data_IF_920610015923
#
_entry.id   IF_920610015923
#
_cell.length_a   1.000
_cell.length_b   1.000
_cell.length_c   1.000
_cell.angle_alpha   90.00
_cell.angle_beta   90.00
_cell.angle_gamma   90.00
#
_symmetry.space_group_name_H-M   'P 1'
#
loop_
_entity.id
_entity.type
_entity.pdbx_description
1 polymer ?
#
# COMPACT_ATOMS: atom_id res chain seq x y z
N UNK A 1 -59.81 -3.10 102.86
CA UNK A 1 -59.33 -3.97 104.08
C UNK A 1 -58.33 -4.99 103.22
N UNK A 2 -57.27 -4.95 103.84
CA UNK A 2 -56.06 -6.35 103.61
C UNK A 2 -55.15 -5.91 102.50
N UNK A 3 -53.48 -5.34 102.74
CA UNK A 3 -52.60 -5.70 102.55
C UNK A 3 -51.88 -7.03 102.18
N UNK A 4 -51.28 -6.85 100.75
CA UNK A 4 -50.63 -7.63 100.62
C UNK A 4 -49.32 -7.79 99.83
N UNK A 5 -48.23 -8.14 101.18
CA UNK A 5 -46.48 -8.22 100.86
C UNK A 5 -45.95 -9.16 99.65
N UNK A 6 -44.90 -8.48 99.12
CA UNK A 6 -43.51 -8.91 98.28
C UNK A 6 -42.56 -7.84 97.96
N UNK A 7 -41.41 -7.98 98.84
CA UNK A 7 -39.79 -9.13 98.97
C UNK A 7 -39.29 -8.62 98.35
N UNK A 8 -38.07 -8.21 99.06
CA UNK A 8 -36.73 -7.76 98.26
C UNK A 8 -36.13 -8.76 97.13
N UNK A 9 -35.50 -8.18 95.80
CA UNK A 9 -34.49 -8.94 94.57
C UNK A 9 -33.40 -9.06 95.52
N UNK A 10 -33.01 -10.33 94.83
CA UNK A 10 -31.23 -10.68 95.31
C UNK A 10 -30.37 -11.18 93.94
N UNK A 11 -29.59 -10.54 92.90
CA UNK A 11 -29.16 -10.29 92.20
C UNK A 11 -27.74 -11.87 92.37
N UNK A 12 -28.43 -12.77 91.65
CA UNK A 12 -27.57 -14.22 91.38
C UNK A 12 -27.14 -14.45 90.17
N UNK A 13 -25.51 -14.09 89.78
CA UNK A 13 -24.78 -14.37 88.31
C UNK A 13 -24.04 -15.77 88.04
N UNK A 14 -24.00 -15.70 87.12
CA UNK A 14 -23.42 -16.95 86.70
C UNK A 14 -22.14 -17.19 87.03
N UNK A 15 -21.92 -17.85 87.46
CA UNK A 15 -20.69 -18.46 88.89
C UNK A 15 -19.70 -19.47 87.43
N UNK A 16 -19.25 -19.22 86.36
CA UNK A 16 -18.12 -20.00 85.49
C UNK A 16 -17.02 -20.26 86.39
N UNK A 17 -16.33 -21.10 86.20
CA UNK A 17 -14.81 -21.22 86.49
C UNK A 17 -14.09 -21.47 85.74
N UNK A 18 -13.71 -20.30 85.11
CA UNK A 18 -12.73 -20.00 84.51
C UNK A 18 -11.57 -19.99 84.60
N UNK A 19 -10.48 -21.18 84.10
CA UNK A 19 -9.49 -21.93 84.14
C UNK A 19 -8.18 -21.70 82.49
N UNK A 20 -7.34 -20.61 82.55
CA UNK A 20 -6.52 -20.85 81.45
C UNK A 20 -5.67 -22.06 81.57
N UNK A 21 -5.99 -22.95 79.93
CA UNK A 21 -4.89 -23.93 80.02
C UNK A 21 -3.84 -24.05 78.93
N UNK A 22 -3.20 -24.56 79.26
CA UNK A 22 -1.84 -23.94 78.21
C UNK A 22 -1.56 -25.47 77.22
N UNK A 23 -2.45 -26.87 76.93
CA UNK A 23 -2.04 -28.23 76.33
C UNK A 23 -1.23 -27.70 75.32
N UNK A 24 0.32 -28.34 76.01
CA UNK A 24 1.28 -28.90 74.55
C UNK A 24 0.83 -29.70 73.77
N UNK A 25 0.78 -29.02 72.48
CA UNK A 25 0.57 -29.91 71.34
C UNK A 25 1.27 -31.08 71.36
N UNK A 26 0.76 -32.99 70.57
CA UNK A 26 2.46 -33.62 70.77
C UNK A 26 2.76 -33.71 69.77
N UNK A 27 4.01 -34.52 70.26
CA UNK A 27 5.33 -34.23 69.31
C UNK A 27 5.25 -34.24 68.24
N UNK A 28 6.05 -34.11 67.14
CA UNK A 28 5.64 -33.88 65.93
C UNK A 28 6.14 -34.92 65.02
N UNK A 29 6.79 -35.72 65.31
CA UNK A 29 7.50 -37.01 64.69
C UNK A 29 7.90 -36.75 63.13
N UNK A 30 8.50 -36.10 63.37
CA UNK A 30 8.96 -35.16 61.34
C UNK A 30 9.97 -36.36 60.83
N UNK A 31 9.21 -36.44 59.63
CA UNK A 31 10.22 -37.68 59.18
C UNK A 31 11.61 -37.78 59.06
N UNK A 32 12.49 -38.71 59.40
CA UNK A 32 13.71 -38.64 59.59
C UNK A 32 14.44 -38.98 58.12
N UNK A 33 15.46 -37.84 57.80
CA UNK A 33 15.94 -38.01 56.61
C UNK A 33 17.54 -38.86 56.64
N UNK A 34 17.30 -39.69 55.49
CA UNK A 34 18.39 -40.87 55.53
C UNK A 34 19.98 -39.94 55.00
N UNK A 35 21.26 -40.55 55.25
CA UNK A 35 22.34 -40.11 54.57
C UNK A 35 21.68 -40.74 53.01
N UNK A 36 22.55 -39.77 52.27
CA UNK A 36 22.60 -40.37 50.63
C UNK A 36 24.34 -40.53 50.44
N UNK A 37 24.12 -41.75 50.25
CA UNK A 37 25.34 -41.79 49.71
C UNK A 37 26.36 -41.24 48.95
N UNK A 38 27.43 -40.63 48.93
CA UNK A 38 28.14 -39.25 48.33
C UNK A 38 29.52 -40.25 48.34
N UNK A 39 30.15 -40.05 46.89
CA UNK A 39 31.35 -40.39 46.23
C UNK A 39 32.33 -38.88 46.87
N UNK A 40 32.96 -39.67 48.20
CA UNK A 40 33.52 -38.47 48.98
C UNK A 40 35.24 -38.41 48.26
N UNK A 41 36.11 -38.19 49.04
CA UNK A 41 37.59 -38.34 48.63
C UNK A 41 37.95 -39.57 48.53
N UNK A 42 37.33 -40.65 49.88
CA UNK A 42 38.13 -41.93 49.43
C UNK A 42 37.53 -42.75 48.61
N UNK A 43 36.78 -42.01 47.84
CA UNK A 43 36.13 -43.31 46.55
C UNK A 43 36.85 -43.28 45.96
N UNK A 44 38.28 -42.56 45.68
CA UNK A 44 39.05 -42.72 44.40
C UNK A 44 38.73 -42.13 43.28
N UNK A 45 37.51 -41.54 42.50
CA UNK A 45 37.23 -40.86 41.73
C UNK A 45 38.24 -39.49 41.74
N UNK A 46 38.42 -38.83 42.91
CA UNK A 46 39.13 -37.70 42.62
C UNK A 46 40.72 -37.31 42.85
N UNK A 47 40.86 -38.13 43.92
CA UNK A 47 42.46 -38.85 43.64
C UNK A 47 43.08 -39.77 42.38
N UNK A 48 42.14 -40.33 41.69
CA UNK A 48 42.68 -40.90 40.45
C UNK A 48 43.28 -39.71 39.57
N UNK A 49 44.96 -40.41 38.31
CA UNK A 49 45.19 -39.73 37.98
C UNK A 49 44.44 -38.96 36.62
N UNK A 50 43.58 -39.77 36.48
CA UNK A 50 42.41 -39.47 35.35
C UNK A 50 41.63 -38.13 35.38
N UNK A 51 41.96 -37.51 36.75
CA UNK A 51 40.84 -36.66 37.36
C UNK A 51 42.19 -35.19 37.19
N UNK A 52 43.22 -35.36 36.85
CA UNK A 52 44.01 -34.46 36.64
C UNK A 52 44.43 -34.45 34.99
N UNK A 53 43.92 -35.51 34.35
CA UNK A 53 44.21 -35.92 32.59
C UNK A 53 43.92 -34.35 31.67
N UNK A 54 43.00 -33.73 32.45
CA UNK A 54 42.62 -32.29 31.20
C UNK A 54 43.25 -30.93 32.56
N UNK A 55 44.02 -31.16 33.43
CA UNK A 55 44.92 -30.20 33.69
C UNK A 55 45.97 -30.28 32.78
N UNK A 56 46.80 -31.63 33.06
CA UNK A 56 47.90 -32.01 32.45
C UNK A 56 47.85 -31.89 30.65
N UNK A 57 46.70 -32.06 30.31
CA UNK A 57 46.99 -31.61 28.59
C UNK A 57 46.72 -30.17 28.47
N UNK A 58 46.24 -28.68 29.18
CA UNK A 58 46.26 -28.03 28.89
C UNK A 58 47.49 -27.27 29.39
N UNK A 59 48.46 -28.11 29.82
CA UNK A 59 49.62 -27.58 29.86
C UNK A 59 50.36 -27.10 28.75
N UNK A 60 51.15 -26.09 28.67
CA UNK A 60 51.82 -25.64 27.29
C UNK A 60 52.67 -26.65 26.74
N UNK A 61 52.94 -27.43 25.81
CA UNK A 61 53.81 -27.89 25.43
C UNK A 61 55.03 -27.54 25.18
N UNK A 62 56.31 -28.35 25.73
CA UNK A 62 57.79 -27.68 25.85
C UNK A 62 57.60 -28.18 23.67
N UNK A 63 58.22 -26.57 23.60
CA UNK A 63 58.78 -26.91 21.97
C UNK A 63 59.94 -26.55 21.72
N UNK A 64 60.75 -26.71 23.39
CA UNK A 64 62.91 -26.57 22.66
C UNK A 64 63.18 -28.37 22.78
N UNK A 65 62.89 -28.84 21.27
CA UNK A 65 63.23 -29.64 20.94
C UNK A 65 64.74 -30.58 21.51
N UNK A 66 65.63 -29.86 21.60
CA UNK A 66 66.89 -30.17 21.94
C UNK A 66 67.90 -28.71 22.61
N UNK A 67 69.18 -28.31 22.81
CA UNK A 67 69.85 -27.88 23.19
C UNK A 67 69.87 -26.63 21.56
N UNK A 68 69.93 -27.04 20.83
CA UNK A 68 69.92 -25.73 19.63
C UNK A 68 68.47 -25.44 18.57
N UNK A 69 68.09 -25.87 19.37
CA UNK A 69 66.17 -26.30 19.17
C UNK A 69 65.64 -26.52 17.74
N UNK A 70 66.64 -27.73 17.56
CA UNK A 70 66.46 -28.42 16.46
C UNK A 70 67.12 -28.10 14.95
N UNK A 71 68.07 -27.04 15.11
CA UNK A 71 68.82 -26.97 14.32
C UNK A 71 70.47 -26.75 14.42
N UNK A 72 70.63 -28.05 14.33
CA UNK A 72 72.27 -28.31 14.82
C UNK A 72 73.20 -27.84 13.92
N UNK A 73 73.70 -27.00 14.60
CA UNK A 73 75.24 -26.10 14.40
C UNK A 73 76.32 -27.18 14.18
N UNK A 74 76.60 -27.77 12.99
CA UNK A 74 77.58 -28.76 12.76
C UNK A 74 78.71 -27.98 11.26
N UNK A 75 79.98 -28.05 11.58
CA UNK A 75 80.89 -27.21 10.69
C UNK A 75 81.52 -28.78 9.98
N UNK A 76 80.82 -29.65 10.79
CA UNK A 76 81.62 -30.80 10.07
C UNK A 76 81.64 -31.66 8.45
N UNK A 77 82.10 -31.09 7.60
CA UNK A 77 80.94 -32.00 5.78
C UNK A 77 81.17 -30.58 5.37
N UNK A 78 80.88 -29.20 5.46
CA UNK A 78 81.21 -28.17 5.04
C UNK A 78 82.86 -27.93 4.27
N UNK A 79 82.71 -27.50 2.69
CA UNK A 79 84.02 -27.57 2.39
C UNK A 79 84.72 -26.31 2.66
N UNK A 80 86.09 -26.60 2.56
CA UNK A 80 86.74 -25.39 2.94
C UNK A 80 87.09 -24.07 4.51
N UNK A 81 86.08 -25.15 5.36
CA UNK A 81 85.82 -24.44 6.75
C UNK A 81 87.20 -24.86 7.83
N UNK A 82 87.94 -25.72 7.75
CA UNK A 82 89.01 -26.30 8.21
C UNK A 82 90.35 -25.77 7.84
N UNK A 83 90.22 -25.16 6.64
CA UNK A 83 91.18 -24.71 5.87
C UNK A 83 91.48 -23.12 5.67
N UNK A 84 90.34 -22.31 6.61
CA UNK A 84 90.28 -20.84 6.60
C UNK A 84 89.36 -20.51 5.75
N UNK A 85 88.63 -20.98 4.61
CA UNK A 85 87.56 -20.74 3.58
C UNK A 85 86.15 -20.89 4.18
N UNK A 86 85.31 -19.62 4.90
CA UNK A 86 84.23 -19.68 5.03
C UNK A 86 83.13 -19.57 4.43
N UNK A 87 83.30 -19.46 3.07
CA UNK A 87 82.93 -19.14 1.76
C UNK A 87 81.18 -20.02 1.99
N UNK A 88 81.38 -20.95 2.29
CA UNK A 88 80.11 -21.72 2.89
C UNK A 88 79.01 -21.70 3.45
N UNK A 89 79.30 -20.71 4.54
CA UNK A 89 78.63 -20.67 5.43
C UNK A 89 78.12 -19.36 5.21
N UNK A 90 78.89 -18.46 4.24
CA UNK A 90 78.75 -16.61 4.31
C UNK A 90 77.64 -16.10 3.34
N UNK A 91 76.41 -15.62 3.58
CA UNK A 91 75.32 -15.28 2.99
C UNK A 91 76.25 -14.30 1.75
N UNK A 92 75.11 -15.17 0.47
CA UNK A 92 75.95 -14.19 -0.66
C UNK A 92 76.13 -12.56 -1.09
N UNK A 93 76.88 -11.98 -1.83
CA UNK A 93 76.74 -10.36 -1.46
C UNK A 93 75.42 -9.93 -2.00
N UNK A 94 74.70 -10.28 -3.03
CA UNK A 94 73.57 -10.13 -3.39
C UNK A 94 72.45 -11.14 -2.78
N UNK A 95 71.46 -10.60 -2.24
CA UNK A 95 70.20 -11.29 -1.96
C UNK A 95 69.30 -11.94 -3.03
N UNK A 96 69.12 -13.38 -2.79
CA UNK A 96 68.00 -13.46 -3.86
C UNK A 96 66.65 -13.25 -3.78
N UNK A 97 66.20 -13.33 -4.55
CA UNK A 97 64.51 -13.29 -4.82
C UNK A 97 63.98 -14.16 -3.97
N UNK A 98 63.12 -13.46 -3.02
CA UNK A 98 62.07 -14.27 -2.05
C UNK A 98 61.37 -14.94 -2.53
N UNK A 99 60.84 -16.26 -2.02
CA UNK A 99 60.32 -17.48 -2.62
C UNK A 99 58.58 -17.31 -1.96
N UNK A 100 57.97 -17.31 -2.52
CA UNK A 100 56.52 -17.62 -2.30
C UNK A 100 56.15 -18.25 -0.60
N UNK A 101 56.59 -18.88 -0.72
CA UNK A 101 56.60 -19.47 0.50
C UNK A 101 57.06 -18.74 1.97
N UNK A 102 58.34 -18.51 2.04
CA UNK A 102 59.15 -17.72 2.57
C UNK A 102 58.39 -16.09 3.23
N UNK A 103 57.94 -15.85 2.04
CA UNK A 103 57.55 -14.36 2.16
C UNK A 103 56.49 -14.46 3.50
N UNK A 104 55.79 -15.25 4.00
CA UNK A 104 54.93 -14.87 4.82
C UNK A 104 55.80 -15.42 6.49
N UNK A 105 57.21 -15.95 6.62
CA UNK A 105 57.86 -15.91 7.93
C UNK A 105 58.64 -14.97 7.64
N UNK A 106 58.85 -14.17 6.58
CA UNK A 106 59.76 -12.61 6.96
C UNK A 106 59.26 -11.42 7.29
N UNK A 107 57.89 -12.20 7.60
CA UNK A 107 57.05 -10.71 7.97
C UNK A 107 57.55 -10.12 9.69
N UNK A 108 57.86 -9.20 9.60
CA UNK A 108 57.50 -8.76 10.79
C UNK A 108 56.65 -8.58 11.91
N UNK A 109 56.90 -8.61 13.49
CA UNK A 109 56.54 -9.09 14.39
C UNK A 109 55.06 -8.20 14.33
N UNK A 110 55.45 -6.91 14.10
CA UNK A 110 54.59 -5.53 14.09
C UNK A 110 53.26 -6.08 13.35
N UNK A 111 53.34 -6.70 12.02
CA UNK A 111 52.74 -7.19 10.92
C UNK A 111 51.58 -8.39 11.05
N UNK A 112 52.23 -9.31 12.52
CA UNK A 112 51.26 -9.85 13.30
C UNK A 112 50.33 -9.13 14.10
N UNK A 113 49.39 -8.75 13.53
CA UNK A 113 48.37 -7.95 14.19
C UNK A 113 47.37 -8.73 14.41
N UNK A 114 46.75 -8.66 14.94
CA UNK A 114 45.25 -9.16 15.40
C UNK A 114 44.78 -8.98 14.09
N UNK A 115 43.67 -9.78 13.11
CA UNK A 115 42.49 -9.02 12.49
C UNK A 115 42.00 -8.55 12.65
N UNK A 116 42.00 -7.12 12.20
CA UNK A 116 41.28 -6.00 12.40
C UNK A 116 39.80 -6.90 11.55
N UNK A 117 38.78 -7.04 13.16
CA UNK A 117 37.51 -6.61 12.55
C UNK A 117 37.37 -5.84 11.61
N UNK A 118 36.95 -6.47 10.45
CA UNK A 118 36.27 -5.66 9.34
C UNK A 118 34.88 -5.51 9.72
N UNK A 119 34.46 -4.31 9.55
CA UNK A 119 33.15 -3.86 10.23
C UNK A 119 31.82 -4.78 9.42
N UNK A 120 31.89 -5.84 10.37
CA UNK A 120 30.67 -6.70 10.22
C UNK A 120 29.55 -5.83 10.93
N UNK A 121 28.91 -5.62 9.65
CA UNK A 121 27.35 -4.50 9.69
C UNK A 121 26.58 -5.20 10.58
N UNK A 122 26.48 -5.01 11.71
CA UNK A 122 25.33 -5.55 12.75
C UNK A 122 23.85 -4.91 12.36
N UNK A 123 23.33 -5.71 12.09
CA UNK A 123 21.89 -5.10 11.36
C UNK A 123 21.36 -4.32 12.64
N UNK A 124 21.63 -4.25 14.03
CA UNK A 124 21.32 -3.19 15.27
C UNK A 124 21.92 -2.36 15.23
N UNK A 125 23.11 -2.08 14.72
CA UNK A 125 24.12 -1.05 15.18
C UNK A 125 23.77 0.25 14.23
N UNK A 126 23.33 1.10 14.28
CA UNK A 126 22.98 1.99 13.24
C UNK A 126 23.86 3.41 13.28
N UNK A 127 24.75 3.63 12.24
CA UNK A 127 25.72 4.68 11.97
C UNK A 127 25.06 5.66 12.83
N UNK A 128 26.18 6.28 13.65
CA UNK A 128 26.02 7.98 14.31
C UNK A 128 25.91 8.57 12.80
N UNK A 129 24.68 9.52 12.79
CA UNK A 129 24.70 11.18 12.14
C UNK A 129 25.58 12.06 12.86
N UNK A 130 26.10 12.71 12.39
CA UNK A 130 26.70 13.90 12.40
C UNK A 130 25.31 15.12 12.10
N UNK A 131 25.59 16.14 12.75
CA UNK A 131 25.16 17.36 12.03
C UNK A 131 25.83 18.15 11.26
N UNK A 132 25.14 17.32 10.20
CA UNK A 132 26.16 18.32 8.73
C UNK A 132 24.57 19.48 8.67
N UNK A 133 25.20 20.99 8.29
CA UNK A 133 24.19 21.58 7.74
C UNK A 133 23.57 21.57 6.66
N UNK A 134 23.10 20.34 6.25
CA UNK A 134 21.86 20.27 5.15
C UNK A 134 20.55 21.16 5.69
N UNK A 135 20.83 22.20 6.19
CA UNK A 135 20.10 23.14 5.50
C UNK A 135 20.09 23.61 4.40
N UNK A 136 18.59 23.58 3.49
CA UNK A 136 18.52 24.13 2.30
C UNK A 136 19.62 25.23 1.69
N UNK A 137 20.33 24.67 0.41
CA UNK A 137 21.30 25.80 -0.46
C UNK A 137 20.65 27.19 -0.32
N UNK A 138 20.34 27.92 1.01
CA UNK A 138 20.08 29.41 1.00
C UNK A 138 21.58 29.83 0.61
N UNK A 139 21.65 30.04 -0.59
CA UNK A 139 23.04 31.05 -0.94
C UNK A 139 22.40 32.46 -0.14
N UNK A 140 23.55 32.34 1.07
CA UNK A 140 23.95 33.53 1.69
C UNK A 140 24.86 33.86 0.85
N UNK A 141 23.88 35.19 -0.29
CA UNK A 141 24.87 36.28 -1.00
C UNK A 141 25.28 37.02 -0.03
N UNK A 142 26.80 36.89 0.05
CA UNK A 142 27.82 37.48 1.05
C UNK A 142 27.25 38.62 1.02
N UNK A 143 26.97 39.99 2.16
CA UNK A 143 27.19 41.22 1.64
C UNK A 143 28.90 42.02 1.52
N UNK A 144 29.52 41.41 0.99
CA UNK A 144 30.88 42.04 0.41
C UNK A 144 30.99 42.40 -0.77
N UNK A 145 31.35 44.20 -0.74
CA UNK A 145 31.62 45.09 -1.88
C UNK A 145 32.10 44.33 -3.19
N UNK A 146 33.10 42.79 -3.16
CA UNK A 146 33.78 42.48 -4.33
C UNK A 146 32.34 41.77 -5.34
N UNK A 147 31.40 41.62 -5.31
CA UNK A 147 30.20 40.53 -5.77
C UNK A 147 29.47 41.63 -7.17
N UNK A 148 29.57 42.93 -6.48
CA UNK A 148 29.16 44.21 -7.14
C UNK A 148 30.23 44.66 -8.81
N UNK A 149 31.38 43.67 -8.96
CA UNK A 149 32.25 43.78 -10.11
C UNK A 149 32.10 43.20 -10.96
N UNK A 150 31.82 41.56 -10.64
CA UNK A 150 31.78 40.80 -11.78
C UNK A 150 30.18 40.91 -12.71
N UNK A 151 29.44 41.46 -12.38
CA UNK A 151 28.06 41.27 -13.07
C UNK A 151 27.82 42.86 -13.93
N UNK A 152 28.95 42.85 -15.00
CA UNK A 152 29.38 44.09 -15.45
C UNK A 152 29.35 43.57 -17.39
N UNK A 153 29.11 41.60 -17.41
CA UNK A 153 28.94 41.31 -18.68
C UNK A 153 27.49 40.30 -18.88
N UNK A 154 26.73 39.85 -18.28
CA UNK A 154 25.87 39.33 -18.09
C UNK A 154 24.24 40.10 -17.80
N UNK A 155 23.64 41.20 -18.59
CA UNK A 155 22.44 41.36 -18.97
C UNK A 155 21.70 39.79 -18.42
N UNK A 156 21.32 39.17 -17.79
CA UNK A 156 20.18 39.08 -17.52
C UNK A 156 19.07 39.40 -17.81
N UNK A 157 18.58 39.80 -19.12
CA UNK A 157 17.13 40.55 -19.02
C UNK A 157 16.32 40.48 -18.34
N UNK A 158 15.70 41.27 -17.07
CA UNK A 158 15.14 41.35 -16.04
C UNK A 158 13.96 41.33 -16.67
N UNK A 159 12.89 40.40 -16.44
CA UNK A 159 11.58 40.66 -16.82
C UNK A 159 11.29 42.09 -16.76
N UNK A 160 10.37 41.86 -17.87
CA UNK A 160 9.60 43.17 -17.70
C UNK A 160 8.57 42.98 -16.23
N UNK A 161 9.01 44.09 -15.42
CA UNK A 161 8.58 44.28 -13.75
C UNK A 161 7.04 44.01 -14.04
N UNK A 162 6.36 44.56 -14.91
CA UNK A 162 4.48 44.84 -15.22
C UNK A 162 4.16 43.94 -16.00
N UNK A 163 4.35 42.74 -15.89
CA UNK A 163 3.16 41.80 -16.29
C UNK A 163 2.14 41.54 -15.88
N UNK A 164 1.03 41.60 -15.98
CA UNK A 164 -0.21 41.68 -15.03
C UNK A 164 -0.34 40.00 -15.68
N UNK A 165 0.13 39.54 -14.15
CA UNK A 165 0.20 37.52 -14.22
C UNK A 165 -1.01 36.71 -14.05
N UNK A 166 -2.13 37.75 -13.87
CA UNK A 166 -3.63 37.03 -13.89
C UNK A 166 -4.32 37.66 -14.72
N UNK A 167 -3.76 38.51 -15.92
CA UNK A 167 -4.15 38.95 -17.11
C UNK A 167 -4.47 37.82 -18.05
N UNK A 168 -5.82 37.81 -18.78
CA UNK A 168 -5.92 36.39 -19.32
C UNK A 168 -4.79 36.27 -20.75
N UNK A 169 -4.41 37.19 -21.22
CA UNK A 169 -3.35 37.25 -22.29
C UNK A 169 -2.02 36.46 -22.19
N UNK A 170 -1.62 36.98 -20.44
CA UNK A 170 -0.26 36.12 -20.04
C UNK A 170 -0.48 34.64 -19.48
N UNK A 171 -1.56 34.16 -18.89
CA UNK A 171 -1.92 33.21 -18.81
C UNK A 171 -1.81 32.47 -20.30
N UNK A 172 -2.73 32.69 -21.00
CA UNK A 172 -2.52 32.28 -22.15
C UNK A 172 -0.91 32.23 -23.20
N UNK A 173 -0.25 33.25 -22.68
CA UNK A 173 1.29 32.68 -23.04
C UNK A 173 1.92 31.90 -22.40
N UNK A 174 1.66 32.01 -21.29
CA UNK A 174 2.25 30.93 -20.18
C UNK A 174 2.28 29.50 -20.83
N UNK A 175 0.52 29.16 -20.33
CA UNK A 175 0.34 28.04 -21.51
C UNK A 175 0.91 27.73 -22.51
N UNK A 176 0.77 28.30 -23.37
CA UNK A 176 1.56 27.89 -24.65
C UNK A 176 2.84 27.58 -24.61
N UNK A 177 4.09 29.05 -23.63
CA UNK A 177 5.11 28.43 -23.18
C UNK A 177 5.19 27.05 -22.83
N UNK A 178 4.43 26.79 -21.90
CA UNK A 178 4.40 25.40 -20.99
C UNK A 178 4.52 24.37 -21.91
N UNK A 179 3.79 24.10 -23.39
CA UNK A 179 3.59 23.04 -24.08
C UNK A 179 4.57 22.80 -24.75
N UNK A 180 5.55 24.32 -25.20
CA UNK A 180 7.36 24.17 -26.06
C UNK A 180 7.55 23.96 -25.18
N UNK A 181 7.92 23.94 -23.87
CA UNK A 181 8.79 23.45 -22.92
C UNK A 181 9.08 22.16 -23.00
N UNK A 182 7.83 21.57 -22.66
CA UNK A 182 7.48 19.63 -22.58
C UNK A 182 7.59 19.42 -24.01
N UNK A 183 7.45 19.64 -24.98
CA UNK A 183 7.78 19.58 -26.72
C UNK A 183 9.03 19.28 -26.38
N UNK A 184 10.07 20.82 -26.26
CA UNK A 184 11.50 20.23 -26.06
C UNK A 184 12.27 19.32 -25.41
N UNK A 185 12.07 19.49 -23.99
CA UNK A 185 12.62 18.54 -22.99
C UNK A 185 11.61 17.20 -23.78
N UNK A 186 10.78 16.38 -24.28
CA UNK A 186 10.39 15.31 -24.78
C UNK A 186 11.29 15.18 -25.74
N UNK A 187 12.05 15.71 -26.98
CA UNK A 187 13.26 15.48 -27.85
C UNK A 187 14.33 15.66 -26.98
N UNK A 188 14.65 16.41 -26.26
CA UNK A 188 15.95 16.31 -25.80
C UNK A 188 15.90 15.62 -23.98
N UNK A 189 15.39 14.39 -23.74
CA UNK A 189 15.18 13.50 -22.54
C UNK A 189 16.73 13.58 -21.99
N UNK A 190 17.71 13.27 -22.88
CA UNK A 190 19.36 13.56 -21.74
C UNK A 190 19.59 14.57 -21.58
N UNK A 191 19.51 15.58 -21.69
CA UNK A 191 19.62 17.08 -21.33
C UNK A 191 18.77 17.22 -20.06
N UNK A 192 17.60 16.46 -20.16
CA UNK A 192 16.85 16.75 -18.57
C UNK A 192 17.53 16.57 -17.15
N UNK A 193 17.74 17.46 -16.54
CA UNK A 193 18.65 17.38 -15.09
C UNK A 193 17.26 17.44 -14.12
N UNK A 194 17.54 16.66 -13.10
CA UNK A 194 16.76 16.47 -11.73
C UNK A 194 16.47 17.98 -11.54
N UNK A 195 15.62 18.06 -10.61
CA UNK A 195 15.11 19.58 -10.17
C UNK A 195 15.63 20.17 -9.14
N UNK A 196 15.98 18.93 -8.42
CA UNK A 196 16.93 19.60 -6.90
C UNK A 196 18.28 19.16 -6.79
N UNK A 197 18.73 19.64 -8.37
CA UNK A 197 20.72 19.68 -8.19
C UNK A 197 21.24 18.43 -8.61
N UNK A 198 20.57 17.06 -7.85
CA UNK A 198 21.68 15.86 -7.89
C UNK A 198 21.90 15.42 -9.58
N UNK A 199 23.02 15.79 -10.16
CA UNK A 199 23.50 15.05 -11.24
C UNK A 199 23.52 13.98 -11.37
N UNK A 200 23.70 13.25 -10.84
CA UNK A 200 23.28 11.50 -11.10
C UNK A 200 22.64 10.58 -11.20
N UNK A 201 21.06 11.77 -10.88
CA UNK A 201 19.91 11.10 -11.29
C UNK A 201 19.59 11.22 -13.26
N UNK A 202 19.34 10.47 -13.79
CA UNK A 202 18.95 10.66 -15.62
C UNK A 202 17.59 10.57 -15.81
N UNK A 203 16.72 11.00 -16.73
CA UNK A 203 15.46 10.52 -16.56
C UNK A 203 15.55 9.26 -17.54
N UNK A 204 15.07 8.20 -17.83
CA UNK A 204 14.99 6.87 -17.80
C UNK A 204 13.79 6.88 -19.33
N UNK A 205 12.55 7.58 -18.62
CA UNK A 205 11.65 7.39 -19.52
C UNK A 205 11.39 8.67 -19.34
N UNK A 206 10.28 8.56 -20.28
CA UNK A 206 9.23 10.15 -20.55
C UNK A 206 8.05 9.99 -21.48
N UNK A 207 6.75 10.10 -20.54
CA UNK A 207 5.86 9.73 -21.48
C UNK A 207 4.77 11.02 -21.09
N UNK A 208 4.44 11.61 -22.67
CA UNK A 208 3.58 12.85 -22.79
C UNK A 208 2.29 12.23 -22.40
N UNK A 209 1.55 13.25 -21.29
CA UNK A 209 0.21 13.23 -20.67
C UNK A 209 -0.34 13.51 -22.36
N UNK A 210 -1.84 12.87 -22.48
CA UNK A 210 -2.32 13.25 -23.87
C UNK A 210 -3.89 12.81 -23.32
N UNK A 211 -4.88 13.42 -23.98
CA UNK A 211 -6.24 12.90 -23.84
C UNK A 211 -6.57 11.94 -24.60
N UNK A 212 -7.45 10.62 -24.23
CA UNK A 212 -7.89 10.00 -24.80
C UNK A 212 -9.30 10.00 -26.14
N UNK A 213 -8.86 11.35 -26.49
CA UNK A 213 -10.63 11.74 -27.10
C UNK A 213 -11.38 10.11 -28.01
N UNK A 214 -10.96 9.76 -28.20
CA UNK A 214 -11.90 8.28 -28.73
C UNK A 214 -12.73 7.22 -28.07
N UNK A 215 -11.93 7.48 -26.28
CA UNK A 215 -12.44 6.53 -25.84
C UNK A 215 -13.71 7.36 -24.84
N UNK A 216 -13.96 8.64 -24.57
CA UNK A 216 -14.88 9.45 -24.03
C UNK A 216 -16.28 8.51 -24.13
N UNK A 217 -17.49 8.00 -23.37
CA UNK A 217 -18.36 7.98 -23.02
C UNK A 217 -19.40 9.14 -23.40
N UNK A 218 -20.51 8.52 -23.47
CA UNK A 218 -21.35 9.46 -23.65
C UNK A 218 -21.51 10.61 -22.95
N UNK A 219 -21.31 10.03 -21.26
CA UNK A 219 -21.05 11.26 -20.13
C UNK A 219 -20.28 11.92 -20.25
N UNK A 220 -19.23 11.76 -21.18
CA UNK A 220 -17.79 12.56 -21.49
C UNK A 220 -16.71 12.45 -20.51
N UNK A 221 -17.21 11.03 -19.67
CA UNK A 221 -16.06 10.74 -18.77
C UNK A 221 -16.65 9.19 -17.67
N UNK A 222 -16.04 8.53 -17.15
CA UNK A 222 -16.15 7.92 -16.09
C UNK A 222 -16.66 8.03 -14.86
N UNK A 223 -17.10 6.56 -14.55
CA UNK A 223 -17.48 7.02 -12.60
C UNK A 223 -16.79 5.63 -12.33
N UNK A 224 -16.40 5.97 -10.85
CA UNK A 224 -15.62 5.43 -9.75
C UNK A 224 -16.36 4.75 -8.66
N UNK A 225 -16.48 3.74 -8.96
CA UNK A 225 -17.33 3.00 -8.09
C UNK A 225 -16.78 2.24 -6.60
N UNK A 226 -16.71 2.69 -5.38
CA UNK A 226 -16.19 2.12 -4.18
C UNK A 226 -17.18 1.42 -3.36
N UNK A 227 -16.62 0.05 -3.61
CA UNK A 227 -17.45 -1.39 -2.46
C UNK A 227 -17.14 -1.08 -1.36
N UNK A 228 -17.93 -0.52 0.04
CA UNK A 228 -17.48 -1.03 1.13
C UNK A 228 -17.44 -2.08 1.78
N UNK A 229 -17.63 -2.89 1.25
CA UNK A 229 -17.41 -4.23 1.26
C UNK A 229 -16.98 -5.00 0.00
N UNK A 230 -16.37 -6.09 -0.03
CA UNK A 230 -16.00 -6.67 -1.02
C UNK A 230 -17.04 -7.52 -1.10
N UNK A 231 -17.45 -7.30 -2.64
CA UNK A 231 -18.21 -7.92 -3.42
C UNK A 231 -18.54 -9.06 -3.75
N UNK A 232 -17.16 -10.47 -3.58
CA UNK A 232 -16.86 -11.21 -3.78
C UNK A 232 -16.34 -12.08 -2.51
N UNK A 233 -16.60 -14.15 -2.27
CA UNK A 233 -15.32 -14.41 -1.34
C UNK A 233 -14.27 -14.03 -1.34
N UNK A 234 -13.80 -13.84 -0.20
CA UNK A 234 -12.58 -14.07 0.00
C UNK A 234 -11.41 -15.26 -0.79
N UNK A 235 -10.79 -14.24 -1.49
CA UNK A 235 -10.40 -14.98 -2.30
C UNK A 235 -8.15 -14.89 -2.58
N UNK A 236 -7.37 -15.70 -2.53
CA UNK A 236 -6.21 -15.38 -2.53
C UNK A 236 -5.30 -14.88 -4.51
N UNK A 237 -6.53 -14.77 -5.23
CA UNK A 237 -6.38 -14.51 -7.19
C UNK A 237 -7.81 -13.94 -7.14
N UNK A 238 -7.19 -12.43 -7.60
CA UNK A 238 -8.06 -11.73 -8.46
C UNK A 238 -9.21 -12.35 -8.92
N UNK A 239 -10.43 -11.99 -9.08
CA UNK A 239 -11.73 -12.63 -9.84
C UNK A 239 -12.00 -11.73 -10.64
N UNK A 240 -11.51 -12.08 -12.18
CA UNK A 240 -11.08 -11.70 -13.24
C UNK A 240 -12.62 -10.96 -14.05
N UNK A 241 -14.23 -11.71 -13.19
CA UNK A 241 -15.26 -11.09 -13.15
C UNK A 241 -15.79 -10.15 -12.74
N UNK A 242 -14.74 -10.06 -11.54
CA UNK A 242 -14.90 -7.80 -11.63
C UNK A 242 -14.72 -6.94 -12.62
N UNK A 243 -13.57 -7.32 -13.58
CA UNK A 243 -13.21 -6.08 -14.75
C UNK A 243 -14.51 -6.33 -15.65
N UNK A 244 -15.22 -6.79 -15.54
CA UNK A 244 -17.03 -6.90 -16.82
C UNK A 244 -18.03 -7.38 -15.79
N UNK A 245 -18.07 -6.58 -14.52
CA UNK A 245 -19.29 -7.05 -13.61
C UNK A 245 -20.51 -4.93 -14.16
N UNK A 246 -21.40 -5.83 -13.87
CA UNK A 246 -22.70 -5.00 -14.18
C UNK A 246 -23.20 -4.12 -12.96
N UNK A 247 -23.19 -2.86 -13.00
CA UNK A 247 -24.06 -2.34 -11.83
C UNK A 247 -25.00 -1.70 -12.62
N UNK A 248 -26.30 -2.04 -12.56
CA UNK A 248 -27.74 -0.90 -12.64
C UNK A 248 -28.56 -0.33 -11.74
N UNK A 249 -28.48 0.69 -11.89
CA UNK A 249 -29.57 1.43 -11.57
C UNK A 249 -31.06 0.62 -11.19
N UNK A 250 -31.67 1.04 -9.95
CA UNK A 250 -32.63 0.40 -9.55
C UNK A 250 -33.89 1.70 -10.07
N UNK A 251 -34.79 1.57 -11.11
CA UNK A 251 -35.86 2.60 -11.20
C UNK A 251 -36.34 2.79 -9.87
N UNK A 252 -36.68 3.89 -9.35
CA UNK A 252 -37.70 3.78 -8.58
C UNK A 252 -39.53 3.86 -8.99
N UNK A 253 -40.33 3.32 -8.07
CA UNK A 253 -41.50 3.82 -8.42
C UNK A 253 -42.25 4.69 -8.35
N UNK A 254 -43.28 4.66 -9.35
CA UNK A 254 -44.00 6.25 -9.70
C UNK A 254 -44.72 6.56 -8.21
N UNK A 255 -45.10 5.93 -7.08
CA UNK A 255 -45.43 5.97 -6.10
C UNK A 255 -43.99 6.35 -5.43
N UNK A 256 -43.10 5.77 -4.97
CA UNK A 256 -41.95 6.59 -4.35
C UNK A 256 -41.33 7.76 -4.88
N UNK A 257 -41.60 8.50 -6.34
CA UNK A 257 -41.20 9.13 -6.94
C UNK A 257 -41.84 10.23 -6.49
N UNK A 258 -43.04 10.22 -6.79
CA UNK A 258 -44.07 11.21 -5.80
C UNK A 258 -43.94 11.61 -4.52
N UNK A 259 -43.80 10.37 -3.34
CA UNK A 259 -43.21 10.29 -2.38
C UNK A 259 -42.00 11.11 -2.01
N UNK A 260 -41.38 10.79 -2.83
CA UNK A 260 -39.81 11.58 -2.95
C UNK A 260 -39.90 13.13 -2.95
N UNK A 261 -40.83 13.66 -4.10
CA UNK A 261 -41.17 14.92 -4.80
C UNK A 261 -41.94 15.68 -3.54
N UNK A 262 -42.77 14.92 -2.87
CA UNK A 262 -43.46 15.56 -1.91
C UNK A 262 -42.47 15.96 -0.66
N UNK A 263 -41.80 15.06 -0.12
CA UNK A 263 -40.41 15.58 0.86
C UNK A 263 -39.68 16.34 0.72
N UNK A 264 -39.21 16.45 -0.85
CA UNK A 264 -38.77 17.54 -1.56
C UNK A 264 -38.97 18.85 -1.14
N UNK A 265 -40.28 19.16 -1.25
CA UNK A 265 -41.01 20.53 -1.78
C UNK A 265 -41.33 20.71 0.06
N UNK A 266 -41.61 19.69 1.00
CA UNK A 266 -41.99 20.01 1.99
C UNK A 266 -40.39 20.82 2.70
N UNK A 267 -39.06 19.97 2.79
CA UNK A 267 -38.13 20.50 2.53
C UNK A 267 -37.52 22.00 2.29
N UNK A 268 -37.96 21.99 0.97
CA UNK A 268 -37.72 23.50 0.22
C UNK A 268 -39.05 24.58 1.28
N UNK A 269 -39.79 24.85 1.35
CA UNK A 269 -41.06 25.28 2.33
C UNK A 269 -40.23 25.10 3.61
N UNK A 270 -39.82 24.67 4.59
CA UNK A 270 -39.79 24.69 5.75
C UNK A 270 -38.83 23.75 6.08
N UNK A 271 -36.90 23.80 5.64
CA UNK A 271 -35.90 23.14 6.36
C UNK A 271 -35.38 22.82 7.28
N UNK A 272 -36.57 23.45 8.63
CA UNK A 272 -35.87 23.42 10.06
C UNK A 272 -36.99 22.16 10.39
N UNK A 273 -37.86 22.29 9.90
CA UNK A 273 -39.23 21.09 10.75
C UNK A 273 -39.08 20.04 9.33
N UNK A 274 -38.53 19.81 8.31
CA UNK A 274 -38.64 18.98 7.48
C UNK A 274 -37.40 18.06 7.01
N UNK A 275 -37.08 16.57 7.15
CA UNK A 275 -35.81 15.86 7.43
C UNK A 275 -35.21 16.38 5.62
N UNK A 276 -34.15 16.64 5.36
CA UNK A 276 -33.82 16.59 3.31
C UNK A 276 -34.19 15.25 3.06
N UNK A 277 -34.16 15.42 1.77
CA UNK A 277 -34.58 14.38 1.12
C UNK A 277 -33.26 13.33 0.68
N UNK A 278 -34.01 11.88 0.42
CA UNK A 278 -33.09 10.82 0.80
C UNK A 278 -32.68 10.53 -0.93
N UNK A 279 -31.56 11.38 -0.98
CA UNK A 279 -30.91 10.98 -2.43
C UNK A 279 -29.77 9.75 -2.39
N UNK A 280 -30.22 8.56 -1.71
CA UNK A 280 -29.51 7.57 -1.98
C UNK A 280 -30.14 6.74 -3.66
N UNK A 281 -29.30 6.30 -4.19
CA UNK A 281 -29.57 5.13 -5.43
C UNK A 281 -29.50 3.79 -5.19
N UNK A 282 -30.14 3.49 -5.73
CA UNK A 282 -30.25 1.99 -5.28
C UNK A 282 -29.74 1.35 -6.91
N UNK A 283 -28.69 0.09 -6.29
CA UNK A 283 -28.26 -0.52 -7.49
C UNK A 283 -27.88 -2.17 -7.28
N UNK A 284 -28.20 -2.92 -8.51
CA UNK A 284 -28.22 -4.02 -8.71
C UNK A 284 -27.13 -4.53 -9.23
N UNK A 285 -26.36 -5.14 -8.84
CA UNK A 285 -24.93 -5.69 -9.21
C UNK A 285 -25.18 -7.28 -9.74
N UNK A 286 -24.59 -7.40 -10.76
CA UNK A 286 -24.01 -8.66 -11.54
C UNK A 286 -23.02 -8.87 -12.27
N UNK A 287 -22.61 -10.08 -12.41
CA UNK A 287 -21.52 -10.77 -12.77
C UNK A 287 -21.88 -11.81 -13.34
N UNK A 288 -20.56 -12.40 -14.29
CA UNK A 288 -20.75 -13.58 -15.43
C UNK A 288 -20.95 -14.27 -14.39
N UNK A 289 -20.97 -15.99 -15.00
CA UNK A 289 -21.28 -16.64 -14.08
C UNK A 289 -19.92 -17.19 -13.97
N UNK A 290 -19.33 -17.54 -14.81
CA UNK A 290 -17.84 -18.40 -14.99
C UNK A 290 -17.28 -17.38 -15.04
N UNK A 291 -15.62 -17.60 -15.01
CA UNK A 291 -14.67 -16.94 -15.25
C UNK A 291 -14.00 -17.00 -17.17
N UNK A 292 -14.43 -17.96 -17.05
CA UNK A 292 -14.42 -18.12 -18.70
C UNK A 292 -15.68 -17.69 -19.62
N UNK A 293 -16.51 -16.73 -19.15
CA UNK A 293 -17.41 -16.04 -19.99
C UNK A 293 -16.72 -14.53 -19.59
N UNK A 294 -16.36 -14.22 -18.68
CA UNK A 294 -15.92 -12.87 -18.27
C UNK A 294 -14.92 -12.82 -19.59
N UNK A 295 -13.94 -13.85 -19.77
CA UNK A 295 -12.61 -13.71 -20.47
C UNK A 295 -13.35 -14.01 -21.82
N UNK A 296 -14.29 -13.86 -22.30
CA UNK A 296 -15.07 -14.14 -23.71
C UNK A 296 -15.37 -12.82 -23.85
N UNK A 297 -16.01 -12.64 -22.98
CA UNK A 297 -16.69 -10.95 -22.86
C UNK A 297 -15.71 -10.21 -23.51
N UNK A 298 -14.78 -9.70 -22.58
CA UNK A 298 -13.32 -9.02 -22.10
C UNK A 298 -13.06 -9.12 -23.89
N UNK A 299 -12.92 -10.38 -24.41
CA UNK A 299 -12.67 -10.44 -26.06
C UNK A 299 -13.32 -9.79 -27.17
N UNK A 300 -14.92 -9.68 -26.67
CA UNK A 300 -15.48 -8.61 -27.58
C UNK A 300 -15.03 -6.92 -27.32
N UNK A 301 -14.34 -6.77 -26.78
CA UNK A 301 -14.14 -5.37 -26.29
C UNK A 301 -12.29 -5.25 -26.74
N UNK A 302 -11.85 -6.00 -27.30
CA UNK A 302 -10.69 -6.69 -27.41
C UNK A 302 -9.97 -6.04 -29.25
N UNK A 303 -9.54 -4.55 -29.04
CA UNK A 303 -9.39 -4.02 -30.65
C UNK A 303 -8.40 -5.05 -31.59
N UNK A 304 -7.81 -5.29 -30.80
CA UNK A 304 -6.73 -6.44 -31.26
C UNK A 304 -7.00 -7.96 -31.58
N UNK A 305 -8.04 -8.50 -30.84
CA UNK A 305 -8.75 -9.72 -31.13
C UNK A 305 -9.09 -9.80 -32.36
N UNK A 306 -8.67 -10.74 -33.35
CA UNK A 306 -9.45 -10.73 -34.99
C UNK A 306 -10.75 -11.39 -34.83
N UNK A 307 -11.04 -12.13 -34.02
CA UNK A 307 -11.99 -12.77 -33.72
C UNK A 307 -13.43 -11.91 -32.47
N UNK A 308 -13.01 -10.88 -32.52
CA UNK A 308 -13.85 -9.75 -31.45
C UNK A 308 -15.36 -10.14 -31.99
N UNK A 309 -15.77 -10.27 -33.50
CA UNK A 309 -16.79 -10.05 -33.73
C UNK A 309 -17.74 -11.29 -33.82
N UNK A 310 -16.84 -12.57 -33.35
CA UNK A 310 -17.64 -13.63 -33.83
C UNK A 310 -18.58 -13.86 -32.90
N UNK A 311 -19.55 -14.58 -33.20
CA UNK A 311 -20.76 -14.63 -32.24
C UNK A 311 -20.57 -16.24 -31.48
N UNK A 312 -19.46 -16.49 -31.70
CA UNK A 312 -18.83 -17.82 -30.87
C UNK A 312 -18.46 -17.39 -29.63
N UNK A 313 -17.93 -16.30 -29.47
CA UNK A 313 -18.04 -15.98 -28.00
C UNK A 313 -19.13 -15.71 -27.26
N UNK A 314 -20.75 -15.48 -27.34
CA UNK A 314 -21.48 -15.25 -26.60
C UNK A 314 -22.08 -17.24 -25.90
N UNK A 315 -22.05 -16.70 -24.34
CA UNK A 315 -22.16 -18.34 -23.55
C UNK A 315 -23.78 -18.47 -23.90
N UNK A 316 -24.26 -17.72 -23.90
CA UNK A 316 -25.80 -18.38 -23.98
C UNK A 316 -26.51 -18.13 -25.25
N UNK A 317 -27.68 -17.92 -25.16
CA UNK A 317 -28.87 -17.45 -26.16
C UNK A 317 -30.23 -17.20 -25.82
N UNK A 318 -30.69 -16.04 -26.26
CA UNK A 318 -31.42 -15.85 -25.59
C UNK A 318 -33.29 -16.43 -25.90
N UNK A 319 -34.22 -16.17 -25.25
CA UNK A 319 -35.47 -17.41 -25.70
C UNK A 319 -35.59 -17.24 -26.99
N UNK A 320 -35.12 -16.09 -27.60
CA UNK A 320 -35.60 -15.57 -29.07
C UNK A 320 -34.26 -16.06 -29.98
N UNK A 321 -33.17 -16.88 -29.78
CA UNK A 321 -31.91 -17.40 -30.35
C UNK A 321 -31.27 -16.75 -30.39
N UNK A 322 -31.16 -15.41 -30.34
CA UNK A 322 -30.12 -14.32 -30.19
C UNK A 322 -28.85 -14.62 -29.21
N UNK A 323 -27.35 -14.35 -29.56
CA UNK A 323 -26.65 -15.23 -28.60
C UNK A 323 -26.48 -13.80 -27.92
N UNK A 324 -26.49 -14.31 -26.52
CA UNK A 324 -26.02 -13.01 -25.48
C UNK A 324 -24.98 -14.00 -24.26
N UNK A 325 -24.67 -12.86 -23.67
CA UNK A 325 -24.09 -12.96 -22.35
C UNK A 325 -24.52 -13.09 -20.88
N UNK A 326 -24.79 -13.86 -20.08
CA UNK A 326 -25.50 -14.55 -19.15
C UNK A 326 -24.38 -13.92 -17.61
N UNK A 327 -25.61 -12.75 -17.21
CA UNK A 327 -25.32 -12.14 -16.07
C UNK A 327 -25.93 -12.37 -15.06
N UNK A 328 -25.32 -13.20 -13.59
CA UNK A 328 -26.27 -13.66 -12.29
C UNK A 328 -26.65 -12.40 -11.59
N UNK A 329 -26.95 -11.81 -11.11
CA UNK A 329 -27.38 -11.57 -9.41
C UNK A 329 -26.60 -11.39 -8.74
N UNK A 330 -25.96 -10.64 -7.84
CA UNK A 330 -24.74 -11.46 -7.01
C UNK A 330 -25.81 -10.85 -5.69
N UNK A 331 -25.82 -9.36 -5.59
CA UNK A 331 -26.63 -8.29 -3.90
C UNK A 331 -27.16 -6.99 -4.64
N UNK A 332 -27.98 -6.54 -4.30
CA UNK A 332 -28.43 -4.83 -4.02
C UNK A 332 -27.59 -4.11 -3.36
N UNK A 333 -26.92 -2.64 -3.59
CA UNK A 333 -26.16 -1.66 -3.00
C UNK A 333 -27.26 -0.45 -3.10
N UNK A 334 -26.95 0.15 -2.03
CA UNK A 334 -27.16 1.78 -2.07
C UNK A 334 -26.27 2.76 -1.88
N UNK A 335 -26.42 3.72 -2.71
CA UNK A 335 -25.36 4.94 -2.32
C UNK A 335 -25.04 5.49 -1.05
N UNK A 336 -23.36 5.39 -0.55
CA UNK A 336 -23.47 5.77 0.53
C UNK A 336 -23.39 7.38 0.49
N UNK A 337 -22.65 8.04 -0.69
CA UNK A 337 -21.97 9.40 -1.01
C UNK A 337 -21.93 9.08 -2.64
N UNK A 338 -22.43 10.08 -3.03
CA UNK A 338 -21.71 10.66 -4.69
C UNK A 338 -21.77 11.63 -5.03
N UNK A 339 -20.47 12.06 -5.24
CA UNK A 339 -19.72 13.53 -5.80
C UNK A 339 -19.66 13.74 -7.13
N UNK A 340 -19.43 14.94 -7.51
CA UNK A 340 -19.24 15.03 -8.46
C UNK A 340 -20.22 15.21 -9.85
N UNK A 341 -19.85 15.86 -10.73
CA UNK A 341 -20.60 16.59 -11.82
C UNK A 341 -19.77 16.86 -13.38
N UNK A 342 -20.38 16.81 -14.25
CA UNK A 342 -19.81 17.05 -15.92
C UNK A 342 -18.73 18.21 -15.45
N UNK A 343 -19.29 18.94 -14.67
CA UNK A 343 -18.46 20.59 -14.83
C UNK A 343 -17.65 20.37 -14.38
N UNK A 344 -17.22 19.55 -13.28
CA UNK A 344 -15.88 19.30 -12.47
C UNK A 344 -14.95 18.33 -12.71
N UNK A 345 -15.63 17.46 -13.99
CA UNK A 345 -14.88 15.89 -13.68
C UNK A 345 -13.30 16.30 -13.88
N UNK A 346 -12.75 17.12 -13.90
CA UNK A 346 -10.92 17.27 -13.94
C UNK A 346 -10.28 17.57 -13.04
N UNK A 347 -11.43 17.86 -11.73
CA UNK A 347 -10.99 18.69 -10.29
C UNK A 347 -10.26 17.82 -10.15
N UNK A 348 -10.90 16.55 -9.39
CA UNK A 348 -10.43 15.91 -8.09
C UNK A 348 -9.85 14.34 -8.60
N UNK A 349 -10.04 13.82 -9.46
CA UNK A 349 -9.43 12.41 -10.08
C UNK A 349 -9.42 13.03 -11.69
N UNK A 350 -8.18 11.76 -11.83
CA UNK A 350 -8.57 11.68 -13.24
C UNK A 350 -7.77 10.08 -13.44
N UNK A 351 -7.89 9.41 -14.35
CA UNK A 351 -7.37 7.82 -14.60
C UNK A 351 -6.41 8.18 -15.82
N UNK A 352 -5.20 7.26 -15.67
CA UNK A 352 -3.98 7.33 -16.81
C UNK A 352 -3.71 6.27 -16.74
N UNK A 353 -3.58 5.85 -18.16
CA UNK A 353 -3.38 4.63 -18.81
C UNK A 353 -1.63 4.78 -19.77
N UNK A 354 -1.03 3.97 -19.30
CA UNK A 354 0.89 4.01 -19.78
C UNK A 354 0.26 3.61 -21.15
N UNK A 355 0.97 3.92 -22.10
CA UNK A 355 1.02 2.95 -23.01
C UNK A 355 2.48 3.14 -23.56
N UNK A 356 3.03 2.02 -24.40
CA UNK A 356 4.46 1.93 -24.99
C UNK A 356 4.70 2.17 -25.91
N UNK A 357 3.25 2.25 -27.13
CA UNK A 357 3.42 2.65 -28.80
C UNK A 357 3.59 1.03 -29.26
N UNK A 358 3.59 0.50 -28.60
CA UNK A 358 3.94 -0.83 -29.62
C UNK A 358 2.96 -1.84 -30.15
N UNK A 359 1.47 -1.37 -29.62
CA UNK A 359 0.10 -2.11 -30.07
C UNK A 359 -0.12 -1.50 -31.10
N UNK A 360 0.40 -0.41 -32.05
CA UNK A 360 -0.05 0.04 -33.29
C UNK A 360 -1.16 0.65 -33.16
N UNK A 361 -2.05 0.69 -32.25
CA UNK A 361 -3.42 1.23 -32.17
C UNK A 361 -2.82 2.91 -31.36
N UNK A 362 -1.91 3.18 -30.35
CA UNK A 362 -1.99 4.00 -29.74
C UNK A 362 -0.40 4.58 -29.89
N UNK A 363 -0.15 6.15 -29.51
CA UNK A 363 1.42 6.10 -29.65
C UNK A 363 1.76 5.93 -28.10
N UNK A 364 3.34 6.02 -27.72
CA UNK A 364 3.99 6.00 -27.04
C UNK A 364 3.27 7.03 -25.88
N UNK A 365 2.29 7.29 -25.25
CA UNK A 365 1.82 8.31 -24.33
C UNK A 365 1.30 7.97 -22.85
N UNK A 366 0.87 8.75 -21.79
CA UNK A 366 -0.17 8.19 -20.88
C UNK A 366 -0.99 9.22 -21.22
N UNK A 367 -2.15 8.38 -21.23
CA UNK A 367 -3.58 8.45 -21.93
C UNK A 367 -4.36 9.19 -20.09
N UNK A 368 -5.06 10.24 -20.16
CA UNK A 368 -5.84 10.59 -19.20
C UNK A 368 -7.14 10.28 -19.11
N UNK A 369 -8.51 10.31 -18.59
CA UNK A 369 -9.36 9.73 -18.88
C UNK A 369 -10.00 10.52 -17.78
N UNK A 370 -11.31 11.24 -17.81
CA UNK A 370 -11.86 12.28 -16.85
C UNK A 370 -13.03 11.36 -15.64
N UNK A 371 -13.04 11.31 -14.63
CA UNK A 371 -13.94 10.98 -13.70
C UNK A 371 -15.16 12.09 -13.35
N UNK A 372 -16.23 11.56 -13.75
CA UNK A 372 -17.20 12.53 -13.92
C UNK A 372 -18.21 12.57 -12.34
N UNK A 373 -17.84 11.21 -11.77
CA UNK A 373 -18.64 10.90 -10.68
C UNK A 373 -17.50 9.75 -9.86
N UNK A 374 -17.59 10.27 -8.68
CA UNK A 374 -17.32 8.99 -7.74
C UNK A 374 -18.49 8.77 -6.56
N UNK A 375 -18.58 7.39 -6.30
CA UNK A 375 -19.82 6.79 -5.62
C UNK A 375 -19.56 6.00 -4.83
N UNK A 376 -19.51 6.08 -3.65
CA UNK A 376 -19.66 4.92 -2.32
C UNK A 376 -20.53 4.26 -2.18
N UNK A 377 -20.68 2.83 -2.45
CA UNK A 377 -21.76 1.85 -2.13
C UNK A 377 -21.16 1.30 -1.24
N UNK A 378 -22.56 1.13 -0.34
CA UNK A 378 -23.03 -0.17 0.74
C UNK A 378 -23.78 -1.44 0.45
N UNK A 379 -23.84 -2.57 1.31
CA UNK A 379 -24.76 -3.34 0.30
C UNK A 379 -26.08 -3.12 1.56
N UNK A 380 -27.12 -3.35 1.24
CA UNK A 380 -28.63 -2.95 1.64
C UNK A 380 -28.87 -3.80 3.14
N UNK A 381 -27.98 -3.99 4.18
CA UNK A 381 -28.81 -4.56 4.81
C UNK A 381 -29.84 -4.27 5.81
N UNK A 382 -30.10 -2.91 6.25
CA UNK A 382 -31.12 -2.58 6.78
C UNK A 382 -32.65 -2.78 6.12
N UNK A 383 -32.73 -2.34 5.08
CA UNK A 383 -33.66 -2.49 4.28
C UNK A 383 -33.91 -3.84 4.53
N UNK A 384 -32.99 -4.84 4.20
CA UNK A 384 -33.42 -6.66 3.86
C UNK A 384 -33.93 -6.63 5.52
N UNK A 385 -33.36 -6.10 6.71
CA UNK A 385 -34.00 -6.01 7.97
C UNK A 385 -35.54 -5.79 8.09
N UNK A 386 -35.74 -4.66 7.69
CA UNK A 386 -37.29 -4.50 7.61
C UNK A 386 -38.26 -5.07 7.00
N UNK A 387 -37.90 -5.16 5.44
CA UNK A 387 -38.51 -6.08 4.77
C UNK A 387 -39.06 -7.46 5.38
N UNK A 388 -37.81 -7.86 6.24
CA UNK A 388 -38.27 -9.16 6.98
C UNK A 388 -39.09 -8.55 8.50
N UNK A 389 -38.93 -7.71 8.60
CA UNK A 389 -39.70 -7.40 10.07
C UNK A 389 -41.17 -7.34 9.64
N UNK A 390 -41.29 -6.37 8.28
CA UNK A 390 -42.39 -5.79 7.92
C UNK A 390 -43.50 -7.63 7.24
N UNK A 391 -42.43 -8.34 6.63
CA UNK A 391 -43.65 -9.41 6.23
C UNK A 391 -43.71 -10.26 7.46
N UNK A 392 -43.57 -9.80 8.68
CA UNK A 392 -43.99 -10.48 9.73
C UNK A 392 -45.16 -9.70 10.36
N UNK A 393 -45.28 -8.47 9.90
CA UNK A 393 -46.49 -7.50 10.52
C UNK A 393 -47.21 -7.22 9.77
N UNK A 394 -48.98 -7.50 10.42
CA UNK A 394 -50.13 -7.35 9.74
C UNK A 394 -50.33 -5.71 9.81
N UNK A 395 -50.71 -6.03 8.44
CA UNK A 395 -51.11 -4.77 7.58
C UNK A 395 -49.61 -3.98 7.15
N UNK A 396 -48.90 -4.40 7.36
CA UNK A 396 -47.54 -3.29 6.30
C UNK A 396 -47.34 -3.63 4.60
N UNK A 397 -47.05 -2.29 4.33
CA UNK A 397 -46.96 -2.29 3.14
C UNK A 397 -46.44 -3.39 2.42
N UNK A 398 -46.44 -4.34 1.33
CA UNK A 398 -45.54 -5.27 0.97
C UNK A 398 -44.51 -4.52 0.08
N UNK A 399 -43.43 -4.81 0.56
CA UNK A 399 -42.32 -4.28 -0.78
C UNK A 399 -42.91 -5.25 -1.89
N UNK A 400 -43.04 -4.79 -3.24
CA UNK A 400 -43.60 -5.46 -4.27
C UNK A 400 -41.59 -6.52 -4.89
N UNK A 401 -41.31 -7.70 -4.23
CA UNK A 401 -40.42 -8.36 -4.13
C UNK A 401 -41.02 -9.43 -5.41
N UNK A 402 -41.80 -8.85 -6.26
CA UNK A 402 -42.02 -9.67 -7.18
C UNK A 402 -41.30 -9.11 -8.36
N UNK A 403 -40.58 -8.39 -8.67
CA UNK A 403 -39.98 -7.70 -9.95
C UNK A 403 -38.31 -7.62 -9.43
N UNK A 404 -37.66 -8.80 -9.00
CA UNK A 404 -36.50 -9.17 -8.74
C UNK A 404 -35.82 -9.58 -10.45
N UNK A 405 -34.66 -9.00 -10.74
CA UNK A 405 -33.84 -9.86 -11.63
C UNK A 405 -32.80 -10.85 -11.28
N UNK A 406 -33.37 -11.94 -11.72
CA UNK A 406 -32.60 -13.00 -11.15
C UNK A 406 -30.93 -12.51 -12.32
N UNK A 407 -31.43 -13.11 -13.40
CA UNK A 407 -30.51 -12.58 -14.65
C UNK A 407 -30.79 -11.54 -15.78
N UNK A 408 -29.47 -11.16 -16.24
CA UNK A 408 -29.54 -10.29 -17.39
C UNK A 408 -28.99 -10.71 -18.59
N UNK A 409 -29.71 -10.46 -19.27
CA UNK A 409 -29.16 -10.99 -20.97
C UNK A 409 -28.39 -10.29 -21.54
N UNK A 410 -26.93 -10.24 -21.51
CA UNK A 410 -26.49 -8.70 -22.36
C UNK A 410 -26.20 -9.09 -23.83
N UNK A 411 -26.80 -8.28 -24.83
CA UNK A 411 -26.02 -8.23 -25.67
C UNK A 411 -24.77 -7.08 -26.57
N UNK A 412 -24.40 -7.07 -26.64
CA UNK A 412 -23.40 -6.23 -27.27
C UNK A 412 -23.69 -5.54 -28.80
N UNK A 413 -23.69 -4.61 -28.80
CA UNK A 413 -24.22 -3.41 -29.96
C UNK A 413 -23.26 -2.66 -30.11
N UNK A 414 -23.13 -2.20 -31.65
CA UNK A 414 -22.09 -0.83 -32.10
C UNK A 414 -22.78 0.14 -31.40
N UNK A 415 -22.08 1.17 -31.41
CA UNK A 415 -23.24 2.73 -31.04
C UNK A 415 -23.52 3.04 -32.33
N UNK A 416 -24.89 3.58 -32.31
CA UNK A 416 -25.65 4.26 -32.99
C UNK A 416 -25.36 5.09 -33.49
N UNK A 417 -25.24 5.74 -34.93
CA UNK A 417 -24.66 7.56 -35.72
C UNK A 417 -25.14 8.41 -34.36
N UNK A 418 -26.78 8.70 -33.47
CA UNK A 418 -26.91 9.42 -32.63
C UNK A 418 -25.22 9.41 -31.31
N UNK A 419 -25.46 7.95 -30.82
CA UNK A 419 -24.43 8.01 -29.50
C UNK A 419 -23.05 8.18 -30.17
N UNK A 420 -22.71 8.04 -31.34
CA UNK A 420 -21.59 8.35 -31.90
C UNK A 420 -21.52 10.09 -31.83
N UNK A 421 -22.47 10.84 -32.17
CA UNK A 421 -22.42 12.29 -32.61
C UNK A 421 -22.48 12.86 -31.20
N UNK A 422 -22.87 12.55 -30.00
CA UNK A 422 -22.79 12.62 -28.57
C UNK A 422 -21.62 12.88 -28.37
N UNK A 423 -21.09 11.28 -28.29
CA UNK A 423 -19.52 11.13 -27.95
C UNK A 423 -18.17 12.51 -28.75
N UNK A 424 -18.51 12.33 -29.80
CA UNK A 424 -18.00 13.66 -30.63
C UNK A 424 -18.28 14.95 -29.93
N UNK A 425 -18.76 15.54 -29.74
CA UNK A 425 -19.05 16.64 -28.93
C UNK A 425 -17.68 17.02 -28.14
N UNK A 426 -17.40 15.81 -27.14
CA UNK A 426 -16.27 16.36 -26.02
C UNK A 426 -14.97 15.91 -26.43
N UNK A 427 -14.53 15.89 -27.99
CA UNK A 427 -13.30 16.11 -28.33
C UNK A 427 -13.67 17.79 -28.40
N UNK A 428 -14.73 18.19 -29.05
CA UNK A 428 -14.06 19.70 -29.30
C UNK A 428 -14.56 20.84 -28.37
N UNK A 429 -15.76 19.57 -27.43
CA UNK A 429 -16.20 20.49 -25.87
C UNK A 429 -16.02 19.54 -24.74
N UNK A 430 -14.90 19.87 -24.18
CA UNK A 430 -14.30 18.42 -23.39
C UNK A 430 -15.28 19.05 -22.08
N UNK A 431 -16.19 19.69 -21.70
CA UNK A 431 -16.93 20.18 -20.58
C UNK A 431 -18.44 19.60 -21.35
N UNK A 432 -18.95 19.44 -22.54
CA UNK A 432 -20.32 19.28 -23.01
C UNK A 432 -20.37 20.59 -23.92
N UNK A 433 -21.50 20.41 -24.18
CA UNK A 433 -22.09 21.88 -24.65
C UNK A 433 -22.58 22.58 -23.72
N UNK A 434 -22.43 23.73 -23.71
CA UNK A 434 -22.90 24.66 -22.26
C UNK A 434 -24.76 24.28 -22.63
N UNK A 435 -25.11 24.40 -22.03
CA UNK A 435 -26.86 24.20 -21.82
C UNK A 435 -26.94 25.95 -21.62
N UNK A 436 -27.14 26.72 -23.16
CA UNK A 436 -27.78 27.69 -22.37
C UNK A 436 -29.12 27.50 -22.17
N UNK A 437 -29.17 27.57 -20.60
CA UNK A 437 -30.72 27.83 -19.94
C UNK A 437 -31.34 28.92 -20.85
N UNK A 438 -32.61 28.23 -21.67
CA UNK A 438 -33.24 29.00 -22.72
C UNK A 438 -34.41 27.87 -22.68
N UNK A 439 -35.32 27.80 -22.25
CA UNK A 439 -36.99 27.69 -22.75
C UNK A 439 -37.60 26.50 -22.88
N UNK A 440 -36.79 25.27 -21.89
CA UNK A 440 -38.03 24.82 -22.20
C UNK A 440 -38.79 24.92 -20.90
N UNK A 441 -39.34 25.58 -21.16
CA UNK A 441 -40.95 26.45 -20.27
C UNK A 441 -41.82 25.74 -20.98
N UNK A 442 -42.15 25.64 -22.19
CA UNK A 442 -43.32 25.87 -23.36
C UNK A 442 -43.18 24.65 -24.17
N UNK A 443 -43.08 23.32 -23.93
CA UNK A 443 -43.73 22.19 -24.64
C UNK A 443 -44.66 20.82 -23.78
N UNK A 444 -45.35 21.24 -23.20
CA UNK A 444 -46.47 20.58 -22.57
C UNK A 444 -47.64 21.41 -22.36
N UNK A 445 -47.93 22.02 -23.58
CA UNK A 445 -49.65 22.58 -23.65
C UNK A 445 -49.96 22.00 -25.37
N UNK A 446 -49.96 21.34 -25.85
CA UNK A 446 -50.97 20.76 -27.29
C UNK A 446 -50.57 19.73 -27.08
N UNK A 447 -51.71 19.16 -26.59
CA UNK A 447 -52.03 17.45 -26.94
C UNK A 447 -53.94 17.27 -26.65
N UNK A 448 -54.97 18.13 -26.43
CA UNK A 448 -56.30 17.96 -26.38
C UNK A 448 -57.03 18.52 -27.09
N UNK A 449 -57.25 17.79 -28.68
CA UNK A 449 -58.47 17.55 -30.22
C UNK A 449 -57.74 16.95 -30.67
N UNK A 450 -58.70 15.83 -30.86
CA UNK A 450 -59.66 15.20 -32.05
C UNK A 450 -59.82 13.88 -31.26
#
# INVERSE_FOLDING_TARGET
>A
MASSSSQRMVHQDYIARIRYSNALPPPPNPPKLLDIPNTGLASGQYTTPGFASRLARDQPLNIEADAELGMPLDLVGMPGIFDGDESSIQAPLHPPPIHAHDRALLRPLASLGKPKFSDSGVSFLRRTEYISNASKPNRFESTTSRSLIDKTGSRNKRAPVNADKESPEYIKSQAEKSFTIAANMLNSVRDIRHPSGKTNLRVLEAHPILPDLDSFPDAGGYCTIKFNTNPVPPSSTYDIRLEHALLKPTEASEEEERARQIIRENYERDPDHYPPPDETLEYEFFMAESASDALRFKRKFDPLDPEKDSDALYSQKTGNGQPCFSYKRIRPYESESALGSIANKFDDEIVLAVSDGKDGLRQKAAYYYPIVQRIKIRPQRNKNIQSKRNRYTPGAPKEDTERQTDYLQVMIEEPDEIMIAEREVFKTQPFGKEEVEGDDADADAEGDAA
#
